data_IF_680529977843
#
_entry.id   IF_680529977843
#
_cell.length_a   1.000
_cell.length_b   1.000
_cell.length_c   1.000
_cell.angle_alpha   90.00
_cell.angle_beta   90.00
_cell.angle_gamma   90.00
#
_symmetry.space_group_name_H-M   'P 1'
#
loop_
_entity.id
_entity.type
_entity.pdbx_description
1 polymer ?
#
# COMPACT_ATOMS: atom_id res chain seq x y z
N UNK A 1 16.04 -6.98 -15.26
CA UNK A 1 17.38 -7.83 -14.62
C UNK A 1 18.78 -7.86 -15.19
N UNK A 2 18.48 -8.70 -16.49
CA UNK A 2 19.36 -8.98 -17.35
C UNK A 2 19.62 -7.91 -17.54
N UNK A 3 19.61 -6.87 -18.01
CA UNK A 3 20.17 -5.24 -18.72
C UNK A 3 21.12 -4.77 -17.58
N UNK A 4 21.09 -5.03 -16.60
CA UNK A 4 21.99 -4.11 -15.69
C UNK A 4 23.06 -5.40 -15.05
N UNK A 5 22.68 -6.75 -15.13
CA UNK A 5 23.39 -7.82 -14.35
C UNK A 5 23.52 -7.87 -13.24
N UNK A 6 22.87 -7.02 -12.63
CA UNK A 6 21.94 -7.02 -10.95
C UNK A 6 21.33 -8.42 -10.79
N UNK A 7 21.34 -8.98 -9.67
CA UNK A 7 20.44 -9.96 -9.12
C UNK A 7 19.48 -9.13 -8.37
N UNK A 8 18.32 -10.04 -8.43
CA UNK A 8 16.82 -9.56 -8.22
C UNK A 8 16.74 -8.98 -7.10
N UNK A 9 17.11 -9.38 -5.85
CA UNK A 9 16.91 -9.22 -5.01
C UNK A 9 17.36 -7.66 -4.52
N UNK A 10 18.69 -7.36 -4.85
CA UNK A 10 19.89 -5.80 -4.84
C UNK A 10 18.62 -4.83 -5.94
N UNK A 11 18.38 -5.59 -7.19
CA UNK A 11 17.61 -4.70 -7.86
C UNK A 11 15.93 -3.93 -7.20
N UNK A 12 14.98 -4.92 -6.49
CA UNK A 12 13.99 -4.51 -5.63
C UNK A 12 14.70 -3.56 -5.05
N UNK A 13 15.13 -3.50 -3.70
CA UNK A 13 16.10 -3.06 -3.03
C UNK A 13 16.41 -1.56 -3.91
N UNK A 14 16.80 -1.12 -4.99
CA UNK A 14 17.35 0.11 -5.35
C UNK A 14 15.51 0.21 -5.86
N UNK A 15 15.18 -0.32 -6.43
CA UNK A 15 13.39 0.42 -6.82
C UNK A 15 12.84 0.55 -5.30
N UNK A 16 12.67 0.17 -4.45
CA UNK A 16 11.94 -0.11 -3.07
C UNK A 16 12.92 1.68 -2.52
N UNK A 17 14.17 1.98 -2.46
CA UNK A 17 15.14 3.05 -2.27
C UNK A 17 14.40 4.49 -2.81
N UNK A 18 14.59 4.15 -4.38
CA UNK A 18 13.84 5.09 -5.52
C UNK A 18 12.37 5.63 -5.04
N UNK A 19 11.71 4.40 -4.81
CA UNK A 19 10.23 4.91 -4.20
C UNK A 19 10.76 5.36 -3.16
N UNK A 20 10.82 5.33 -2.20
CA UNK A 20 10.70 6.13 -0.62
C UNK A 20 11.15 7.75 -1.06
N UNK A 21 12.24 7.72 -1.88
CA UNK A 21 13.02 8.97 -2.21
C UNK A 21 11.79 10.14 -3.23
N UNK A 22 11.23 9.59 -4.19
CA UNK A 22 9.83 9.95 -4.96
C UNK A 22 8.83 10.22 -3.81
N UNK A 23 8.49 9.18 -3.10
CA UNK A 23 7.38 9.84 -1.95
C UNK A 23 7.69 10.21 -0.75
N UNK A 24 9.11 10.75 -0.37
CA UNK A 24 9.50 11.18 0.28
C UNK A 24 9.60 10.02 1.59
N UNK A 25 9.26 8.96 1.44
CA UNK A 25 8.93 8.39 2.70
C UNK A 25 7.98 8.28 3.71
N UNK A 26 7.25 9.17 3.34
CA UNK A 26 5.71 9.30 4.02
C UNK A 26 4.97 8.32 4.40
N UNK A 27 4.97 6.64 3.61
CA UNK A 27 3.85 5.92 4.26
C UNK A 27 4.65 4.57 4.98
N UNK A 28 6.04 4.57 4.71
CA UNK A 28 7.17 4.38 5.79
C UNK A 28 7.24 4.53 7.03
N UNK A 29 7.27 6.21 6.99
CA UNK A 29 7.15 7.27 8.26
C UNK A 29 5.75 6.53 8.64
N UNK A 30 4.65 6.92 8.28
CA UNK A 30 3.59 6.25 8.59
C UNK A 30 3.22 4.77 9.09
N UNK A 31 3.93 3.85 8.59
CA UNK A 31 3.72 2.87 8.94
C UNK A 31 4.49 2.52 10.59
N UNK A 32 5.74 3.10 10.77
CA UNK A 32 6.50 3.23 11.69
C UNK A 32 5.74 3.99 13.32
N UNK A 33 5.13 4.64 12.34
CA UNK A 33 4.73 5.97 13.67
C UNK A 33 3.32 4.94 13.94
N UNK A 34 2.38 5.05 13.41
CA UNK A 34 1.55 3.81 13.99
C UNK A 34 1.61 2.48 14.69
N UNK A 35 2.37 1.74 14.20
CA UNK A 35 3.22 0.77 14.73
C UNK A 35 3.57 1.24 16.52
N UNK A 36 4.87 2.12 16.61
CA UNK A 36 5.34 2.41 17.40
C UNK A 36 4.44 3.30 18.64
N UNK A 37 3.21 3.54 18.06
CA UNK A 37 1.82 4.13 19.01
C UNK A 37 1.48 3.11 19.48
N UNK A 38 1.19 2.18 19.53
CA UNK A 38 0.41 0.27 19.73
C UNK A 38 1.70 -0.14 21.01
N UNK A 39 2.48 0.63 21.38
CA UNK A 39 3.16 0.63 22.62
C UNK A 39 2.67 0.90 23.82
N UNK A 40 1.94 2.54 23.25
CA UNK A 40 1.34 3.37 24.42
C UNK A 40 0.26 3.10 24.83
N UNK A 41 -0.38 3.20 26.00
CA UNK A 41 -2.18 2.90 26.49
C UNK A 41 -3.08 3.49 26.22
N UNK A 42 -2.76 5.10 26.64
CA UNK A 42 -3.81 6.34 26.43
C UNK A 42 -3.56 6.77 24.84
N UNK A 43 -4.86 7.04 24.17
CA UNK A 43 -4.81 7.60 23.12
C UNK A 43 -4.27 9.06 22.62
N UNK A 44 -4.03 9.66 24.01
CA UNK A 44 -3.32 10.82 24.03
C UNK A 44 -1.98 10.32 23.57
N UNK A 45 -1.13 10.12 24.52
CA UNK A 45 -0.13 9.24 24.16
C UNK A 45 0.33 8.37 22.77
N UNK A 46 -0.32 7.69 22.01
CA UNK A 46 -0.85 7.33 20.94
C UNK A 46 -0.16 8.00 19.91
N UNK A 47 -1.11 9.22 20.01
CA UNK A 47 -0.97 10.55 19.05
C UNK A 47 -0.10 11.54 19.35
N UNK A 48 0.64 11.47 20.45
CA UNK A 48 2.06 12.13 21.15
C UNK A 48 3.17 11.37 20.43
N UNK A 49 3.66 10.01 19.84
CA UNK A 49 4.52 9.24 19.39
C UNK A 49 4.74 9.05 18.05
N UNK A 50 3.27 10.02 17.39
CA UNK A 50 3.01 10.15 16.25
C UNK A 50 3.58 11.24 15.61
N UNK A 51 3.87 12.10 16.42
CA UNK A 51 4.85 13.35 16.32
C UNK A 51 6.17 13.38 16.31
N UNK A 52 6.75 12.18 17.22
CA UNK A 52 7.79 12.36 17.53
C UNK A 52 8.65 11.43 16.64
N UNK A 53 9.13 12.03 16.14
CA UNK A 53 10.42 11.99 15.14
C UNK A 53 11.28 10.55 15.36
N UNK A 54 11.52 10.06 16.83
CA UNK A 54 12.34 9.02 17.62
C UNK A 54 11.50 7.70 16.88
N UNK A 55 11.51 6.77 16.35
CA UNK A 55 11.81 5.63 16.33
C UNK A 55 11.87 4.86 16.84
N UNK A 56 11.20 3.58 17.40
CA UNK A 56 10.77 2.23 18.58
C UNK A 56 10.78 1.39 17.49
N UNK A 57 10.76 0.25 18.59
CA UNK A 57 11.10 -0.78 17.86
C UNK A 57 9.89 -1.69 17.55
N UNK A 58 8.78 -1.18 17.25
CA UNK A 58 7.51 -1.75 16.93
C UNK A 58 7.77 -0.83 15.52
N UNK A 59 7.91 -0.20 15.51
CA UNK A 59 8.09 0.96 13.72
C UNK A 59 9.55 0.20 13.12
N UNK A 60 10.18 -0.32 14.06
CA UNK A 60 11.56 -0.99 12.89
C UNK A 60 11.25 -2.01 12.57
N UNK A 61 10.19 -3.04 13.54
CA UNK A 61 9.85 -4.48 13.07
C UNK A 61 8.95 -4.38 12.06
N UNK A 62 8.10 -3.18 11.89
CA UNK A 62 7.04 -2.92 10.83
C UNK A 62 7.80 -2.94 9.81
N UNK A 63 8.67 -1.62 9.63
CA UNK A 63 9.36 -1.00 8.69
C UNK A 63 10.40 -2.41 7.52
N UNK A 64 10.81 -3.28 8.52
CA UNK A 64 12.07 -4.49 8.09
C UNK A 64 10.74 -5.66 7.39
N UNK A 65 9.44 -5.77 7.99
CA UNK A 65 8.76 -6.59 7.53
C UNK A 65 7.74 -5.96 5.98
N UNK A 66 8.14 -4.71 5.91
CA UNK A 66 7.38 -4.06 5.09
C UNK A 66 8.35 -4.30 3.36
N UNK A 67 9.36 -3.91 4.24
CA UNK A 67 10.29 -3.59 3.21
C UNK A 67 10.99 -5.58 2.75
N UNK A 68 10.84 -6.13 3.91
CA UNK A 68 11.58 -7.60 3.15
C UNK A 68 10.18 -8.27 2.27
N UNK A 69 9.02 -8.04 2.65
CA UNK A 69 7.86 -8.71 1.71
C UNK A 69 7.98 -7.85 0.46
N UNK A 70 7.80 -6.35 0.02
CA UNK A 70 8.30 -5.76 -1.26
C UNK A 70 8.95 -6.12 -2.06
N UNK A 71 10.59 -6.19 -1.52
CA UNK A 71 11.75 -6.85 -2.09
C UNK A 71 11.48 -8.26 -2.21
N UNK A 72 10.97 -9.03 -1.56
CA UNK A 72 10.96 -10.42 -1.85
C UNK A 72 10.07 -11.15 -3.16
N UNK A 73 8.94 -9.81 -3.11
CA UNK A 73 7.83 -9.62 -3.71
C UNK A 73 8.35 -9.60 -4.81
N UNK A 74 9.07 -8.20 -5.33
CA UNK A 74 9.28 -7.63 -6.49
C UNK A 74 10.61 -8.25 -7.03
N UNK A 75 11.69 -9.40 -6.44
CA UNK A 75 12.37 -10.10 -6.79
C UNK A 75 12.06 -11.27 -7.44
N UNK A 76 10.50 -11.95 -7.39
CA UNK A 76 10.01 -12.98 -7.67
C UNK A 76 9.24 -12.88 -9.35
N UNK A 77 9.34 -11.63 -9.70
CA UNK A 77 8.95 -11.30 -11.24
C UNK A 77 9.76 -11.19 -12.09
N UNK A 78 9.84 -11.70 -13.57
CA UNK A 78 10.20 -11.33 -14.29
C UNK A 78 10.42 -9.68 -14.56
N UNK A 79 11.16 -9.63 -15.20
CA UNK A 79 11.70 -7.86 -15.16
C UNK A 79 10.34 -7.25 -16.20
N UNK A 80 10.04 -8.18 -17.12
CA UNK A 80 8.97 -7.65 -18.34
C UNK A 80 7.60 -7.22 -17.76
N UNK A 81 7.38 -7.74 -16.48
CA UNK A 81 6.45 -7.10 -15.60
C UNK A 81 6.41 -6.21 -14.34
N UNK A 82 7.61 -6.00 -14.08
CA UNK A 82 7.82 -4.77 -12.89
C UNK A 82 7.11 -3.70 -12.67
N UNK A 83 6.66 -3.24 -13.91
CA UNK A 83 6.45 -1.65 -14.69
C UNK A 83 4.78 -2.10 -14.19
N UNK A 84 4.16 -2.97 -14.46
CA UNK A 84 2.72 -2.90 -14.49
C UNK A 84 2.05 -3.44 -13.30
N UNK A 85 3.47 -3.97 -12.47
CA UNK A 85 2.77 -4.38 -11.38
C UNK A 85 2.91 -3.68 -10.02
N UNK A 86 3.88 -2.64 -10.38
CA UNK A 86 4.30 -1.57 -9.55
C UNK A 86 3.15 -0.23 -9.67
N UNK A 87 2.83 -0.22 -11.15
CA UNK A 87 1.59 0.59 -11.27
C UNK A 87 0.52 -0.14 -10.47
N UNK A 88 -0.03 -1.03 -10.62
CA UNK A 88 -1.04 -2.07 -10.18
C UNK A 88 -0.97 -1.68 -8.41
N UNK A 89 0.04 -1.79 -7.64
CA UNK A 89 0.40 -1.71 -6.29
C UNK A 89 0.10 -0.31 -5.75
N UNK A 90 1.12 0.47 -6.70
CA UNK A 90 0.82 2.01 -6.82
C UNK A 90 -0.22 2.32 -6.38
N UNK A 91 -1.05 1.97 -7.51
CA UNK A 91 -2.35 2.88 -7.63
C UNK A 91 -3.54 2.24 -6.69
N UNK A 92 -3.58 1.11 -6.67
CA UNK A 92 -3.94 0.28 -5.66
C UNK A 92 -4.24 0.68 -4.51
N UNK A 93 -3.03 0.70 -3.97
CA UNK A 93 -2.98 1.32 -2.18
C UNK A 93 -3.44 2.72 -1.91
N UNK A 94 -3.56 3.29 -2.82
CA UNK A 94 -3.75 5.00 -2.97
C UNK A 94 -5.39 4.71 -2.98
N UNK A 95 -5.93 4.35 -3.79
CA UNK A 95 -7.09 4.31 -4.08
C UNK A 95 -8.19 3.35 -2.63
N UNK A 96 -7.41 2.40 -2.40
CA UNK A 96 -7.94 1.60 -0.97
C UNK A 96 -7.89 2.65 0.19
N UNK A 97 -6.47 3.58 0.42
CA UNK A 97 -6.59 4.52 1.64
C UNK A 97 -7.48 5.56 1.56
N UNK A 98 -8.18 6.01 0.38
CA UNK A 98 -9.19 7.04 0.50
C UNK A 98 -10.47 6.57 0.99
N UNK A 99 -10.59 5.08 1.39
CA UNK A 99 -11.56 4.49 2.03
C UNK A 99 -11.71 5.01 3.10
N UNK A 100 -10.86 5.17 4.20
CA UNK A 100 -10.47 5.68 5.78
C UNK A 100 -11.21 7.24 5.74
N UNK A 101 -10.40 8.51 5.08
CA UNK A 101 -11.16 9.94 5.33
C UNK A 101 -12.91 9.43 4.62
N UNK A 102 -12.88 8.52 3.69
CA UNK A 102 -14.89 8.70 3.66
C UNK A 102 -15.20 7.61 4.86
N UNK A 103 -14.76 7.16 5.38
CA UNK A 103 -15.65 6.37 6.34
C UNK A 103 -15.53 6.09 7.84
N UNK A 104 -14.51 7.50 8.20
CA UNK A 104 -13.92 7.61 9.11
C UNK A 104 -13.66 9.12 9.96
N UNK A 105 -14.03 9.64 11.12
CA UNK A 105 -13.74 11.16 11.14
C UNK A 105 -11.83 11.40 11.28
N UNK A 106 -11.83 12.39 11.30
CA UNK A 106 -10.09 12.51 11.38
C UNK A 106 -9.87 12.38 13.18
N UNK A 107 -8.68 12.06 13.45
CA UNK A 107 -8.82 11.64 14.92
C UNK A 107 -7.96 12.75 15.29
N UNK A 108 -7.67 14.00 14.56
CA UNK A 108 -7.27 15.22 15.44
C UNK A 108 -7.34 16.63 14.53
N UNK A 109 -8.16 17.42 15.85
CA UNK A 109 -8.40 18.97 14.74
C UNK A 109 -7.37 19.40 14.07
N UNK A 110 -6.07 19.33 13.75
CA UNK A 110 -4.97 19.47 12.94
C UNK A 110 -4.49 18.71 11.83
N UNK A 111 -3.58 18.71 11.07
CA UNK A 111 -2.57 18.05 10.28
C UNK A 111 -3.23 17.92 8.85
N UNK A 112 -2.30 17.43 7.98
CA UNK A 112 -2.04 17.60 6.46
C UNK A 112 -3.76 16.87 5.98
N UNK A 113 -3.73 15.84 6.70
CA UNK A 113 -4.88 14.46 6.55
C UNK A 113 -6.07 15.27 6.67
N UNK A 114 -6.11 16.16 7.54
CA UNK A 114 -7.50 16.93 7.91
C UNK A 114 -8.19 16.89 6.86
N UNK A 115 -7.41 18.05 5.59
CA UNK A 115 -8.31 18.34 4.32
C UNK A 115 -8.96 17.74 3.69
N UNK A 116 -8.51 16.03 3.78
CA UNK A 116 -9.31 15.37 3.11
C UNK A 116 -10.50 14.90 4.12
N UNK A 117 -11.37 15.90 4.89
CA UNK A 117 -12.47 15.86 5.87
C UNK A 117 -13.50 16.90 5.41
N UNK A 118 -14.61 17.10 5.27
CA UNK A 118 -15.00 15.67 3.93
C UNK A 118 -14.34 14.78 2.90
N UNK A 119 -14.10 13.98 2.68
CA UNK A 119 -13.89 13.74 1.38
C UNK A 119 -14.61 13.83 0.12
N UNK A 120 -14.30 15.08 -0.83
CA UNK A 120 -15.74 15.05 -1.69
C UNK A 120 -15.74 13.67 -2.31
N UNK A 121 -17.05 13.61 -3.09
CA UNK A 121 -17.56 12.22 -3.59
C UNK A 121 -17.16 12.12 -5.31
N UNK A 122 -16.62 13.14 -6.13
CA UNK A 122 -16.01 12.63 -6.92
C UNK A 122 -15.11 12.58 -7.04
N UNK A 123 -13.95 13.31 -6.79
CA UNK A 123 -12.74 12.83 -6.39
C UNK A 123 -12.22 11.15 -5.87
N UNK A 124 -13.15 10.71 -5.13
CA UNK A 124 -13.20 9.96 -4.19
C UNK A 124 -13.11 8.88 -5.42
N UNK A 125 -14.45 8.66 -6.47
CA UNK A 125 -14.89 8.07 -7.64
C UNK A 125 -13.62 8.19 -8.40
N UNK A 126 -13.21 9.25 -8.74
CA UNK A 126 -12.67 9.58 -9.86
C UNK A 126 -11.33 8.53 -9.33
N UNK A 127 -10.81 8.48 -8.19
CA UNK A 127 -9.54 7.71 -8.47
C UNK A 127 -9.76 6.28 -7.94
N UNK A 128 -10.99 6.26 -7.39
CA UNK A 128 -11.05 4.57 -7.56
C UNK A 128 -11.05 3.93 -9.06
N UNK A 129 -12.05 4.51 -9.82
CA UNK A 129 -11.91 4.39 -11.59
C UNK A 129 -10.49 4.31 -12.12
N UNK A 130 -10.03 5.37 -12.06
CA UNK A 130 -8.45 4.94 -12.24
C UNK A 130 -7.61 4.07 -12.05
N UNK A 131 -7.80 3.49 -10.67
CA UNK A 131 -7.18 2.90 -10.05
C UNK A 131 -7.82 1.28 -10.64
N UNK A 132 -8.75 1.27 -10.92
CA UNK A 132 -9.53 -0.22 -11.25
C UNK A 132 -8.93 -0.42 -13.37
N UNK A 133 -9.25 0.96 -13.51
CA UNK A 133 -8.82 0.97 -15.42
C UNK A 133 -7.25 0.50 -15.23
N UNK A 134 -6.48 0.99 -14.21
CA UNK A 134 -4.82 0.21 -14.36
C UNK A 134 -5.02 -0.95 -13.79
N UNK A 135 -5.50 -1.31 -13.07
CA UNK A 135 -5.49 -2.62 -12.54
C UNK A 135 -5.79 -3.52 -13.91
N UNK A 136 -7.21 -3.62 -14.08
CA UNK A 136 -7.47 -3.99 -15.58
C UNK A 136 -6.80 -4.29 -16.56
N UNK A 137 -6.32 -3.27 -17.04
CA UNK A 137 -5.09 -3.19 -18.25
C UNK A 137 -3.78 -3.21 -17.96
N UNK A 138 -3.06 -3.65 -16.81
CA UNK A 138 -2.11 -4.01 -16.25
C UNK A 138 -2.48 -5.56 -16.47
N UNK A 139 -3.00 -6.23 -15.94
CA UNK A 139 -3.69 -7.58 -15.79
C UNK A 139 -3.99 -8.60 -17.29
N UNK A 140 -4.54 -7.60 -17.78
CA UNK A 140 -4.79 -7.81 -18.79
C UNK A 140 -3.77 -8.35 -20.11
N UNK A 141 -3.30 -6.90 -20.51
CA UNK A 141 -2.20 -6.85 -20.84
C UNK A 141 -1.07 -8.31 -20.48
N UNK A 142 -1.03 -8.46 -19.08
CA UNK A 142 0.04 -9.60 -18.85
C UNK A 142 -0.64 -10.76 -19.35
N UNK A 143 -1.79 -10.68 -19.12
CA UNK A 143 -2.41 -12.81 -19.47
C UNK A 143 -3.07 -12.53 -20.83
N UNK A 144 -2.98 -11.61 -21.68
CA UNK A 144 -3.26 -11.79 -22.93
C UNK A 144 -1.63 -12.11 -23.38
N UNK A 145 -0.64 -11.20 -22.91
CA UNK A 145 1.26 -11.91 -23.54
C UNK A 145 0.97 -13.33 -23.10
N UNK A 146 1.09 -13.37 -21.84
CA UNK A 146 1.26 -15.32 -21.73
C UNK A 146 -0.02 -16.31 -22.65
N UNK A 147 -0.79 -16.07 -22.05
CA UNK A 147 -2.09 -16.78 -22.55
C UNK A 147 -2.78 -16.71 -23.66
N UNK A 148 -2.66 -15.33 -24.01
CA UNK A 148 -3.46 -15.17 -25.65
C UNK A 148 -4.90 -14.73 -24.85
N UNK A 149 -5.96 -14.67 -25.84
CA UNK A 149 -7.31 -14.12 -25.41
C UNK A 149 -8.08 -15.26 -24.39
N UNK A 150 -7.35 -16.43 -24.00
CA UNK A 150 -7.90 -17.13 -22.69
C UNK A 150 -7.68 -16.64 -21.32
N UNK A 151 -6.70 -15.72 -21.14
CA UNK A 151 -6.27 -15.18 -20.32
C UNK A 151 -6.96 -14.23 -19.51
N UNK A 152 -8.34 -13.87 -20.16
CA UNK A 152 -9.23 -13.12 -19.67
C UNK A 152 -10.00 -13.28 -18.02
N UNK A 153 -10.60 -14.22 -18.17
CA UNK A 153 -10.84 -14.82 -16.85
C UNK A 153 -10.08 -14.85 -15.89
N UNK A 154 -8.64 -15.15 -15.97
CA UNK A 154 -7.95 -15.20 -14.67
C UNK A 154 -7.37 -13.83 -14.73
N UNK A 155 -7.38 -12.78 -15.68
CA UNK A 155 -6.88 -11.07 -15.40
C UNK A 155 -7.74 -10.96 -14.24
N UNK A 156 -9.26 -11.13 -14.48
CA UNK A 156 -10.70 -10.87 -13.88
C UNK A 156 -10.13 -11.04 -12.80
N UNK A 157 -10.01 -12.44 -12.51
CA UNK A 157 -10.19 -13.12 -11.14
C UNK A 157 -8.77 -12.90 -10.16
N UNK A 158 -8.04 -12.75 -10.99
CA UNK A 158 -6.76 -11.92 -10.11
C UNK A 158 -6.61 -10.52 -9.69
N UNK A 159 -7.67 -9.49 -10.62
CA UNK A 159 -8.04 -8.22 -10.35
C UNK A 159 -8.94 -8.42 -8.81
N UNK A 160 -9.73 -8.89 -9.24
CA UNK A 160 -10.89 -8.90 -7.69
C UNK A 160 -9.84 -9.40 -6.59
N UNK A 161 -9.34 -10.31 -6.62
CA UNK A 161 -8.08 -10.70 -5.56
C UNK A 161 -6.99 -9.92 -4.73
N UNK A 162 -6.66 -9.13 -5.76
CA UNK A 162 -5.72 -7.68 -5.64
C UNK A 162 -6.83 -6.79 -4.83
N UNK A 163 -8.06 -6.44 -5.12
CA UNK A 163 -8.73 -5.30 -4.71
C UNK A 163 -9.26 -5.36 -3.65
N UNK A 164 -9.70 -6.72 -3.37
CA UNK A 164 -9.96 -7.31 -1.56
C UNK A 164 -8.96 -7.53 -0.99
N UNK A 165 -7.87 -8.12 -1.21
CA UNK A 165 -6.98 -7.95 -0.30
C UNK A 165 -6.10 -6.60 0.10
N UNK A 166 -6.34 -5.99 -0.50
CA UNK A 166 -5.69 -4.27 -0.70
C UNK A 166 -6.84 -3.28 0.55
N UNK A 167 -8.28 -4.04 -0.05
CA UNK A 167 -8.96 -3.56 0.92
C UNK A 167 -9.00 -3.86 2.24
N UNK A 168 -9.35 -5.39 2.30
CA UNK A 168 -8.90 -5.99 3.73
C UNK A 168 -7.87 -5.27 4.56
N UNK A 169 -6.66 -5.06 3.97
CA UNK A 169 -5.53 -4.58 4.69
C UNK A 169 -5.88 -3.00 5.20
N UNK A 170 -6.63 -2.47 4.23
CA UNK A 170 -6.92 -1.32 4.65
C UNK A 170 -7.81 -1.17 5.95
N UNK A 171 -9.11 -2.35 5.54
CA UNK A 171 -9.95 -2.59 6.70
C UNK A 171 -9.47 -2.48 7.91
N UNK A 172 -8.65 -3.17 7.91
CA UNK A 172 -8.17 -3.94 9.18
C UNK A 172 -7.30 -2.68 9.80
N UNK A 173 -6.44 -1.87 9.22
CA UNK A 173 -5.81 -0.55 9.27
C UNK A 173 -6.80 0.04 10.16
N UNK A 174 -7.56 0.52 9.71
CA UNK A 174 -8.75 1.56 9.51
C UNK A 174 -9.62 0.95 11.01
N UNK A 175 -9.66 -0.09 11.09
CA UNK A 175 -10.30 -0.65 12.36
C UNK A 175 -9.70 -0.76 13.70
N UNK A 176 -8.54 -0.58 13.07
CA UNK A 176 -7.33 -0.11 14.60
C UNK A 176 -7.65 0.93 14.76
N UNK A 177 -6.82 1.87 13.84
CA UNK A 177 -7.02 3.01 14.12
C UNK A 177 -8.31 3.98 14.65
N UNK A 178 -9.57 3.24 14.37
CA UNK A 178 -11.06 3.79 14.79
C UNK A 178 -10.66 3.18 16.34
N UNK A 179 -10.40 2.16 16.94
CA UNK A 179 -9.88 1.35 18.29
C UNK A 179 -9.55 1.76 19.18
N UNK A 180 -8.12 2.35 18.56
CA UNK A 180 -7.05 3.01 19.36
C UNK A 180 -6.72 4.59 19.31
N UNK A 181 -7.38 5.40 18.26
CA UNK A 181 -7.00 6.72 17.86
C UNK A 181 -8.34 7.43 17.49
N UNK A 182 -9.69 6.62 17.88
CA UNK A 182 -11.54 7.14 17.42
C UNK A 182 -10.88 8.19 15.58
N UNK A 183 -10.05 7.33 15.09
CA UNK A 183 -10.33 8.49 13.59
C UNK A 183 -8.86 7.79 13.26
N UNK A 184 -8.61 8.96 11.68
CA UNK A 184 -7.55 8.51 11.40
C UNK A 184 -6.37 9.58 10.97
N UNK A 185 -5.15 9.72 11.16
CA UNK A 185 -4.35 10.26 10.77
C UNK A 185 -3.32 10.51 9.75
N UNK A 186 -2.52 11.17 9.52
CA UNK A 186 -1.79 11.17 8.34
C UNK A 186 -0.80 9.95 8.51
N UNK A 187 -0.32 9.36 8.99
CA UNK A 187 0.44 8.12 9.32
C UNK A 187 -0.57 7.02 9.56
N UNK A 188 -2.03 7.05 9.96
CA UNK A 188 -2.44 6.26 9.50
C UNK A 188 -2.54 5.28 8.33
N UNK A 189 -2.82 6.74 7.18
CA UNK A 189 -3.27 6.70 6.03
C UNK A 189 -2.02 5.86 5.14
N UNK A 190 -0.72 6.54 5.34
CA UNK A 190 0.71 5.84 5.33
C UNK A 190 0.81 4.95 5.51
N UNK A 191 0.45 4.18 6.33
CA UNK A 191 0.26 2.78 7.20
C UNK A 191 -0.70 1.79 6.16
N UNK A 192 -1.67 2.55 6.13
CA UNK A 192 -2.86 1.29 5.66
C UNK A 192 -2.23 1.23 3.50
N UNK A 193 -1.48 2.60 3.34
CA UNK A 193 -0.75 2.36 2.05
C UNK A 193 0.22 1.29 1.76
N UNK A 194 0.95 1.39 2.94
CA UNK A 194 1.95 0.41 2.82
C UNK A 194 1.68 -0.77 3.22
N UNK A 195 0.52 -1.27 4.06
CA UNK A 195 0.05 -2.41 4.37
C UNK A 195 -0.79 -3.10 2.56
N UNK A 196 -1.44 -2.18 2.44
CA UNK A 196 -1.76 -2.74 0.63
C UNK A 196 -0.92 -2.64 -0.74
N UNK A 197 -0.08 -2.19 -0.38
CA UNK A 197 1.21 -2.51 -1.10
C UNK A 197 2.13 -4.27 -1.39
N UNK A 198 2.32 -4.45 0.62
CA UNK A 198 2.53 -5.12 1.17
C UNK A 198 1.54 -6.97 0.53
N UNK A 199 0.22 -6.47 0.56
CA UNK A 199 -0.72 -7.34 0.06
C UNK A 199 -0.73 -7.56 -1.49
N UNK A 200 -0.71 -6.29 -1.62
CA UNK A 200 -1.10 -6.57 -3.25
C UNK A 200 -0.11 -7.15 -4.08
N UNK A 201 1.34 -7.09 -3.32
CA UNK A 201 2.63 -7.32 -4.04
C UNK A 201 2.78 -8.91 -4.17
N UNK A 202 2.25 -9.27 -2.79
CA UNK A 202 2.30 -10.62 -2.12
C UNK A 202 0.95 -11.62 -2.69
N UNK A 203 -0.29 -10.70 -2.90
CA UNK A 203 -1.34 -11.39 -3.89
C UNK A 203 -0.83 -11.92 -5.33
N UNK A 204 -0.30 -10.70 -5.82
CA UNK A 204 0.39 -10.91 -7.35
C UNK A 204 1.52 -11.99 -7.48
N UNK A 205 2.01 -12.30 -7.04
CA UNK A 205 3.18 -13.28 -6.49
C UNK A 205 2.55 -14.58 -6.74
N UNK A 206 1.97 -14.63 -5.33
CA UNK A 206 1.06 -15.91 -5.38
C UNK A 206 0.60 -16.59 -6.67
N UNK A 207 -0.11 -15.67 -7.95
CA UNK A 207 -0.69 -15.98 -9.12
C UNK A 207 0.01 -16.25 -10.21
N UNK A 208 1.76 -15.12 -10.45
CA UNK A 208 2.01 -15.09 -11.20
C UNK A 208 3.00 -16.70 -11.29
N UNK A 209 3.21 -16.74 -10.50
CA UNK A 209 4.09 -18.21 -9.81
C UNK A 209 3.96 -19.43 -10.07
N UNK A 210 2.38 -18.87 -10.51
CA UNK A 210 1.33 -20.71 -10.89
C UNK A 210 1.48 -20.76 -12.20
#
# INVERSE_FOLDING_TARGET
MEALSIASLPAAGVALAAQGMITGAFHEDGLADMADSYGAQTRERKLDIMRDSRIGSYGVLALCLSILIRAGAMAAFPAAFLIPILAVSACVSRAVMLWLPRLLPAARPDGVARALSPLPRMPFIGAQLVAIAITLGSLVCASFYREGPDGLPHALMVGCVVWVSAGLGTALVGFSARKQLAGYTGDVLGASVSVAECLVLATLTAFFQN
#
